data_IF_648754297057
#
_entry.id   IF_648754297057
#
_cell.length_a   1.000
_cell.length_b   1.000
_cell.length_c   1.000
_cell.angle_alpha   90.00
_cell.angle_beta   90.00
_cell.angle_gamma   90.00
#
_symmetry.space_group_name_H-M   'P 1'
#
loop_
_entity.id
_entity.type
_entity.pdbx_description
1 polymer ?
#
# COMPACT_ATOMS: atom_id res chain seq x y z
N UNK A 1 27.84 -33.89 -38.57
CA UNK A 1 26.81 -34.95 -38.43
C UNK A 1 26.98 -34.90 -37.22
N UNK A 2 25.23 -34.41 -37.17
CA UNK A 2 24.37 -34.81 -35.20
C UNK A 2 25.19 -33.80 -34.46
N UNK A 3 24.56 -32.52 -33.84
CA UNK A 3 22.82 -32.49 -33.46
C UNK A 3 22.44 -31.22 -33.49
N UNK A 4 21.80 -31.24 -34.52
CA UNK A 4 20.15 -30.20 -34.98
C UNK A 4 19.43 -31.15 -33.07
N UNK A 5 19.68 -30.75 -32.45
CA UNK A 5 18.60 -30.75 -31.45
C UNK A 5 18.88 -29.67 -30.08
N UNK A 6 18.12 -28.29 -30.23
CA UNK A 6 17.31 -28.20 -28.88
C UNK A 6 16.48 -26.88 -29.72
N UNK A 7 16.05 -26.55 -30.31
CA UNK A 7 14.95 -25.81 -31.45
C UNK A 7 13.57 -26.48 -30.78
N UNK A 8 12.75 -25.61 -30.16
CA UNK A 8 11.35 -26.17 -29.76
C UNK A 8 10.92 -25.93 -28.47
N UNK A 9 10.63 -25.32 -27.65
CA UNK A 9 9.41 -24.94 -27.38
C UNK A 9 9.72 -23.51 -26.19
N UNK A 10 9.76 -22.74 -26.52
CA UNK A 10 9.11 -20.82 -26.55
C UNK A 10 7.44 -20.91 -27.20
N UNK A 11 6.88 -21.43 -26.94
CA UNK A 11 5.57 -20.97 -27.12
C UNK A 11 5.26 -19.36 -26.81
N UNK A 12 5.31 -18.90 -27.58
CA UNK A 12 4.51 -16.98 -27.23
C UNK A 12 3.75 -17.06 -26.62
N UNK A 13 4.22 -16.68 -24.97
CA UNK A 13 3.25 -16.21 -24.44
C UNK A 13 3.49 -14.83 -24.62
N UNK A 14 3.22 -14.28 -25.86
CA UNK A 14 3.00 -12.94 -25.91
C UNK A 14 2.63 -12.40 -24.39
N UNK A 15 3.32 -11.94 -23.41
CA UNK A 15 2.69 -10.96 -22.37
C UNK A 15 2.25 -9.69 -22.95
N UNK A 16 1.32 -9.11 -23.24
CA UNK A 16 0.22 -8.25 -23.55
C UNK A 16 0.57 -7.91 -21.94
N UNK A 17 1.64 -7.07 -22.01
CA UNK A 17 1.88 -6.08 -20.99
C UNK A 17 0.44 -4.76 -21.67
N UNK A 18 -0.47 -5.46 -21.20
CA UNK A 18 -1.51 -3.88 -21.20
C UNK A 18 -0.91 -2.93 -19.93
N UNK A 19 0.37 -1.80 -20.76
CA UNK A 19 0.33 -0.73 -20.08
C UNK A 19 -0.91 0.08 -20.28
N UNK A 20 -1.92 -0.05 -19.12
CA UNK A 20 -2.93 0.58 -18.71
C UNK A 20 -1.94 2.27 -18.55
N UNK A 21 -2.09 3.09 -19.75
CA UNK A 21 -1.90 4.58 -19.06
C UNK A 21 -2.24 4.52 -18.04
N UNK A 22 -1.76 5.52 -17.19
CA UNK A 22 -2.85 5.59 -16.18
C UNK A 22 -3.09 7.36 -16.56
N UNK A 23 -3.97 7.77 -16.76
CA UNK A 23 -4.39 8.96 -17.48
C UNK A 23 -3.80 9.98 -16.72
N UNK A 24 -3.05 10.74 -17.64
CA UNK A 24 -2.16 12.21 -17.08
C UNK A 24 -3.23 13.05 -16.39
N UNK A 25 -2.14 13.91 -15.64
CA UNK A 25 -2.67 15.65 -15.41
C UNK A 25 -2.56 15.79 -16.67
N UNK A 26 -3.85 16.29 -17.39
CA UNK A 26 -3.34 17.23 -18.55
C UNK A 26 -3.87 18.58 -18.43
N UNK A 27 -3.26 19.70 -19.27
CA UNK A 27 -3.58 20.88 -19.79
C UNK A 27 -3.88 20.48 -21.36
N UNK A 28 -5.03 21.32 -21.47
CA UNK A 28 -5.62 21.87 -22.86
C UNK A 28 -5.01 23.48 -22.91
N UNK A 29 -4.29 23.34 -24.17
CA UNK A 29 -3.92 24.80 -24.77
C UNK A 29 -5.48 25.22 -25.25
N UNK A 30 -5.11 26.71 -25.43
CA UNK A 30 -5.73 27.54 -25.98
C UNK A 30 -5.89 27.14 -27.80
N UNK A 31 -5.07 26.59 -28.34
CA UNK A 31 -4.91 26.35 -29.50
C UNK A 31 -5.49 24.70 -29.79
N UNK A 32 -5.98 23.89 -28.83
CA UNK A 32 -6.54 22.67 -28.62
C UNK A 32 -5.81 21.75 -28.59
N UNK A 33 -4.49 21.88 -28.20
CA UNK A 33 -3.23 21.01 -28.18
C UNK A 33 -3.49 20.20 -26.93
N UNK A 34 -3.94 19.52 -26.44
CA UNK A 34 -3.52 18.63 -25.28
C UNK A 34 -2.50 18.30 -24.74
N UNK A 35 -1.61 18.58 -23.74
CA UNK A 35 -0.10 17.57 -22.90
C UNK A 35 -0.90 16.80 -21.97
N UNK A 36 -0.07 15.96 -21.98
CA UNK A 36 -0.03 14.96 -20.94
C UNK A 36 0.76 14.34 -19.59
N UNK A 37 1.05 14.85 -18.97
CA UNK A 37 1.79 14.93 -17.67
C UNK A 37 1.64 15.29 -16.34
N UNK A 38 2.92 15.13 -15.38
CA UNK A 38 2.20 15.10 -14.05
C UNK A 38 2.44 16.91 -14.01
N UNK A 39 1.62 17.33 -13.77
CA UNK A 39 1.56 18.84 -12.67
C UNK A 39 2.44 19.44 -11.89
N UNK A 40 3.65 18.91 -11.84
CA UNK A 40 4.84 19.46 -10.93
C UNK A 40 4.96 20.96 -10.24
N UNK A 41 4.83 21.98 -10.92
CA UNK A 41 4.06 23.27 -10.67
C UNK A 41 3.22 23.96 -10.86
N UNK A 42 2.42 24.97 -10.66
CA UNK A 42 1.02 25.47 -10.78
C UNK A 42 0.92 27.10 -10.49
N UNK A 43 1.43 28.21 -11.05
CA UNK A 43 1.62 29.41 -10.68
C UNK A 43 0.33 30.04 -11.15
N UNK A 44 0.63 31.86 -10.96
CA UNK A 44 -0.51 32.31 -11.84
C UNK A 44 0.55 32.97 -12.99
N UNK A 45 1.40 32.90 -13.00
CA UNK A 45 2.02 33.02 -14.50
C UNK A 45 2.27 31.56 -15.35
N UNK A 46 2.58 30.42 -14.78
CA UNK A 46 2.87 29.47 -15.69
C UNK A 46 2.49 28.02 -15.11
N UNK A 47 2.52 26.60 -15.41
CA UNK A 47 2.37 25.44 -15.63
C UNK A 47 3.12 24.60 -15.93
N UNK A 48 4.11 24.07 -15.00
CA UNK A 48 5.12 23.07 -15.31
C UNK A 48 4.57 21.86 -15.20
N UNK A 49 4.54 21.00 -16.22
CA UNK A 49 4.80 19.49 -16.81
C UNK A 49 5.57 18.58 -16.79
N UNK A 50 5.50 17.55 -15.71
CA UNK A 50 6.47 16.33 -16.51
C UNK A 50 6.30 15.53 -16.98
N UNK A 51 6.54 15.22 -18.50
CA UNK A 51 6.30 14.66 -19.10
C UNK A 51 7.10 13.29 -19.62
N UNK A 52 6.66 12.45 -20.57
CA UNK A 52 8.32 11.34 -21.16
C UNK A 52 8.71 11.90 -21.04
N UNK A 53 8.98 12.76 -22.17
CA UNK A 53 10.55 13.73 -22.78
C UNK A 53 11.14 14.79 -21.90
N UNK A 54 10.69 14.74 -20.87
CA UNK A 54 11.39 15.76 -19.64
C UNK A 54 10.36 17.20 -19.51
N UNK A 55 10.41 17.88 -18.29
CA UNK A 55 9.65 19.13 -18.28
C UNK A 55 9.15 19.75 -18.79
N UNK A 56 8.12 20.24 -19.16
CA UNK A 56 7.54 21.26 -19.97
C UNK A 56 6.98 22.30 -19.36
N UNK A 57 6.93 23.64 -19.79
CA UNK A 57 6.51 24.74 -19.52
C UNK A 57 5.99 25.52 -20.40
N UNK A 58 4.47 25.78 -19.90
CA UNK A 58 3.65 26.60 -20.01
C UNK A 58 3.02 27.57 -19.39
N UNK A 59 2.51 28.79 -20.15
CA UNK A 59 2.40 29.78 -20.04
C UNK A 59 0.83 29.67 -19.40
N UNK A 60 0.24 30.48 -18.61
CA UNK A 60 -1.04 30.24 -17.83
C UNK A 60 -1.79 30.96 -18.50
N UNK A 61 -1.58 32.02 -19.81
CA UNK A 61 -2.21 32.58 -20.28
C UNK A 61 -2.91 31.79 -21.37
N UNK A 62 -2.06 31.02 -22.28
CA UNK A 62 -1.94 29.67 -23.18
C UNK A 62 -3.18 28.25 -22.55
N UNK A 63 -2.91 28.45 -21.03
CA UNK A 63 -4.10 27.05 -21.12
C UNK A 63 -5.46 27.72 -21.20
N UNK A 64 -5.99 26.71 -21.81
CA UNK A 64 -7.86 26.83 -21.47
C UNK A 64 -7.92 25.87 -20.29
N UNK A 65 -7.67 24.73 -20.28
CA UNK A 65 -8.19 24.53 -19.08
C UNK A 65 -6.94 23.43 -18.42
N UNK A 66 -7.03 23.23 -17.45
CA UNK A 66 -6.29 22.08 -16.59
C UNK A 66 -6.64 21.12 -15.68
N UNK A 67 -7.07 19.80 -16.24
CA UNK A 67 -7.97 18.74 -15.55
C UNK A 67 -5.88 18.16 -14.48
N UNK A 68 -6.40 18.31 -13.13
CA UNK A 68 -5.88 17.61 -12.47
C UNK A 68 -6.44 16.01 -12.10
N UNK A 69 -5.79 15.27 -12.59
CA UNK A 69 -5.77 13.77 -11.49
C UNK A 69 -6.47 14.10 -10.07
N UNK A 70 -7.81 14.57 -9.32
CA UNK A 70 -7.61 14.39 -8.02
C UNK A 70 -7.53 13.02 -7.82
N UNK A 71 -7.19 12.98 -6.10
CA UNK A 71 -7.24 11.76 -5.72
C UNK A 71 -8.89 11.14 -4.82
N UNK A 72 -8.96 10.62 -5.87
CA UNK A 72 -10.77 9.72 -5.82
C UNK A 72 -11.21 9.28 -4.39
N UNK A 73 -12.11 9.29 -3.99
CA UNK A 73 -12.38 8.56 -2.63
C UNK A 73 -12.04 7.14 -3.77
N UNK A 74 -11.28 6.00 -2.18
CA UNK A 74 -10.97 4.81 -2.97
C UNK A 74 -12.05 3.93 -1.89
N UNK A 75 -12.51 2.87 -2.27
CA UNK A 75 -13.34 2.07 -1.69
C UNK A 75 -12.64 0.85 -1.09
N UNK A 76 -13.08 0.50 0.40
CA UNK A 76 -12.22 -0.47 0.98
C UNK A 76 -13.48 -1.79 1.01
N UNK A 77 -12.95 -3.15 1.30
CA UNK A 77 -14.34 -4.07 1.61
C UNK A 77 -13.65 -4.88 3.17
N UNK A 78 -14.91 -5.55 3.46
CA UNK A 78 -14.06 -6.56 4.46
C UNK A 78 -14.20 -7.63 4.12
N UNK A 79 -13.11 -8.33 3.99
CA UNK A 79 -13.04 -9.66 2.96
C UNK A 79 -13.31 -10.83 3.84
N UNK A 80 -12.63 -10.81 5.32
CA UNK A 80 -12.29 -11.78 6.26
C UNK A 80 -13.04 -10.79 7.68
N UNK A 81 -14.10 -11.38 8.43
CA UNK A 81 -14.61 -11.43 10.09
C UNK A 81 -14.82 -12.39 10.30
N UNK A 82 -14.72 -12.45 11.92
CA UNK A 82 -14.64 -13.77 12.64
C UNK A 82 -15.05 -12.87 14.00
N UNK A 83 -16.02 -13.89 14.43
CA UNK A 83 -16.39 -13.21 15.75
C UNK A 83 -17.20 -11.66 15.41
N UNK A 84 -17.81 -10.68 16.91
CA UNK A 84 -18.51 -9.47 16.38
C UNK A 84 -17.49 -8.57 15.49
N UNK A 85 -17.62 -7.77 14.74
CA UNK A 85 -17.14 -6.95 13.98
C UNK A 85 -18.19 -6.35 13.26
N UNK A 86 -17.74 -4.88 13.10
CA UNK A 86 -18.93 -3.86 13.25
C UNK A 86 -18.29 -2.21 12.54
N UNK A 87 -19.16 -1.69 11.61
CA UNK A 87 -18.99 -0.44 11.16
C UNK A 87 -19.81 0.23 11.69
N UNK A 88 -18.86 1.91 11.90
CA UNK A 88 -19.53 2.83 12.24
C UNK A 88 -19.65 3.86 11.06
N UNK A 89 -20.35 3.93 10.29
CA UNK A 89 -20.68 4.65 8.91
C UNK A 89 -20.35 6.04 9.05
N UNK A 90 -19.79 6.78 8.31
CA UNK A 90 -19.09 8.57 8.56
C UNK A 90 -20.72 9.12 8.66
N UNK A 91 -20.67 10.07 9.92
CA UNK A 91 -21.94 11.09 10.11
C UNK A 91 -22.80 10.30 11.15
N UNK A 92 -23.14 8.58 11.34
CA UNK A 92 -23.81 7.69 11.87
C UNK A 92 -23.29 7.71 13.09
N UNK A 93 -24.09 7.25 14.07
CA UNK A 93 -23.83 7.11 15.62
C UNK A 93 -24.03 5.50 15.86
N UNK A 94 -24.53 5.06 15.11
CA UNK A 94 -24.98 3.41 15.45
C UNK A 94 -23.82 2.39 14.61
N UNK A 95 -23.49 1.69 15.23
CA UNK A 95 -22.46 0.91 14.77
C UNK A 95 -23.29 -0.65 14.21
N UNK A 96 -23.21 -1.13 13.18
CA UNK A 96 -23.26 -1.98 12.38
C UNK A 96 -22.88 -3.32 12.38
N UNK A 97 -23.21 -4.13 12.40
CA UNK A 97 -22.96 -5.45 11.81
C UNK A 97 -22.10 -5.90 10.50
N UNK A 98 -20.74 -6.03 10.37
CA UNK A 98 -20.11 -6.13 8.90
C UNK A 98 -19.09 -7.26 8.65
N UNK A 99 -20.24 -8.31 8.20
CA UNK A 99 -19.81 -9.56 7.72
C UNK A 99 -18.94 -9.21 6.66
N UNK A 100 -17.89 -10.70 6.13
CA UNK A 100 -17.64 -10.41 4.66
C UNK A 100 -18.55 -9.73 3.98
N UNK A 101 -18.03 -9.02 2.34
CA UNK A 101 -18.29 -8.01 1.71
C UNK A 101 -18.62 -6.84 2.33
N UNK A 102 -18.83 -6.63 3.50
CA UNK A 102 -19.03 -4.89 4.01
C UNK A 102 -17.71 -3.88 3.13
N UNK A 103 -18.42 -3.09 3.12
CA UNK A 103 -17.84 -1.66 2.21
C UNK A 103 -17.49 -0.85 3.64
N UNK A 104 -16.18 -0.37 3.23
CA UNK A 104 -15.31 0.86 3.82
C UNK A 104 -15.25 1.58 3.12
N UNK A 105 -15.60 2.85 3.30
CA UNK A 105 -15.71 3.90 2.83
C UNK A 105 -14.78 5.37 3.60
N UNK A 106 -14.26 6.49 3.21
CA UNK A 106 -13.41 7.11 3.70
C UNK A 106 -14.39 7.28 4.94
N UNK A 107 -13.75 7.89 6.04
CA UNK A 107 -14.18 8.33 7.48
C UNK A 107 -15.10 7.13 8.46
N UNK A 108 -15.23 6.01 7.71
CA UNK A 108 -16.35 4.81 8.30
C UNK A 108 -14.70 4.31 9.63
N UNK A 109 -15.59 4.07 10.43
CA UNK A 109 -14.99 3.22 11.88
C UNK A 109 -14.99 1.58 11.72
N UNK A 110 -14.16 0.98 11.75
CA UNK A 110 -13.98 -0.16 11.94
C UNK A 110 -13.71 -1.14 13.80
N UNK A 111 -14.54 -1.85 14.17
CA UNK A 111 -14.16 -2.30 15.46
C UNK A 111 -14.53 -3.58 15.25
N UNK A 112 -13.57 -4.26 16.34
CA UNK A 112 -13.59 -5.65 16.56
C UNK A 112 -13.91 -6.16 18.02
N UNK A 113 -14.66 -7.05 18.79
CA UNK A 113 -14.72 -7.25 19.91
C UNK A 113 -14.01 -8.11 20.71
N UNK A 114 -13.97 -8.71 21.67
CA UNK A 114 -12.89 -9.92 21.92
C UNK A 114 -12.81 -11.04 21.32
N UNK A 115 -12.14 -11.81 20.95
CA UNK A 115 -11.80 -12.88 20.45
C UNK A 115 -12.19 -13.11 18.93
N UNK A 116 -11.92 -11.12 18.13
CA UNK A 116 -13.06 -11.21 17.04
C UNK A 116 -11.84 -10.57 16.10
N UNK A 117 -12.18 -10.19 14.75
CA UNK A 117 -10.81 -9.92 13.87
C UNK A 117 -11.96 -10.12 12.89
N UNK A 118 -11.44 -8.40 11.91
CA UNK A 118 -11.61 -8.44 10.69
C UNK A 118 -10.06 -8.75 9.63
N UNK A 119 -10.11 -8.53 8.39
CA UNK A 119 -9.23 -8.45 7.43
C UNK A 119 -10.10 -7.45 6.34
N UNK A 120 -9.76 -6.36 5.93
CA UNK A 120 -9.85 -5.17 5.10
C UNK A 120 -8.99 -5.28 4.04
N UNK A 121 -10.05 -5.24 2.83
CA UNK A 121 -9.08 -4.36 1.64
C UNK A 121 -8.86 -3.50 1.07
N UNK A 122 -8.03 -2.20 1.40
CA UNK A 122 -8.13 -0.71 0.65
C UNK A 122 -7.53 -0.80 -0.90
N UNK A 123 -7.69 0.47 -1.07
CA UNK A 123 -6.79 1.49 -2.38
C UNK A 123 -5.77 0.26 -2.50
N UNK A 124 -5.01 0.38 -4.16
CA UNK A 124 -3.93 -0.36 -4.37
C UNK A 124 -3.51 -1.20 -3.90
N UNK A 125 -4.40 -2.35 -3.23
CA UNK A 125 -4.57 -3.39 -2.54
C UNK A 125 -3.70 -3.52 -1.46
N UNK A 126 -3.78 -2.28 -0.36
CA UNK A 126 -3.74 -2.04 1.00
C UNK A 126 -4.09 -3.06 1.83
N UNK A 127 -4.19 -4.03 2.59
CA UNK A 127 -4.30 -5.46 3.87
C UNK A 127 -4.39 -4.78 4.72
N UNK A 128 -5.34 -4.64 5.56
CA UNK A 128 -5.19 -4.72 7.09
C UNK A 128 -5.90 -5.38 7.54
N UNK A 129 -5.65 -5.97 8.79
CA UNK A 129 -5.50 -6.62 9.89
C UNK A 129 -6.23 -5.85 11.20
N UNK A 130 -7.47 -6.03 11.39
CA UNK A 130 -8.17 -5.16 12.70
C UNK A 130 -8.07 -6.57 13.72
N UNK A 131 -6.98 -6.38 14.92
CA UNK A 131 -6.98 -7.12 15.78
C UNK A 131 -8.26 -7.41 16.70
N UNK A 132 -8.47 -8.42 17.89
CA UNK A 132 -9.50 -8.32 18.80
C UNK A 132 -9.13 -7.21 19.60
N UNK A 133 -10.45 -6.89 19.86
CA UNK A 133 -11.10 -5.18 20.53
C UNK A 133 -9.61 -4.17 20.25
N UNK A 134 -10.39 -3.85 19.41
CA UNK A 134 -10.00 -2.89 18.18
C UNK A 134 -10.94 -1.60 17.74
N UNK A 135 -10.27 -0.57 17.63
CA UNK A 135 -10.93 0.28 16.87
C UNK A 135 -10.15 0.96 16.22
N UNK A 136 -10.14 1.44 14.68
CA UNK A 136 -9.50 1.80 13.38
C UNK A 136 -10.59 2.99 12.74
N UNK A 137 -10.62 4.32 12.69
CA UNK A 137 -11.20 4.98 11.79
C UNK A 137 -9.97 5.30 10.50
N UNK A 138 -11.20 5.22 9.44
CA UNK A 138 -10.28 5.38 7.89
C UNK A 138 -10.97 7.28 7.61
N UNK A 139 -9.98 8.62 8.26
CA UNK A 139 -9.95 9.31 8.02
C UNK A 139 -9.74 9.45 6.82
N UNK A 140 -9.07 9.47 5.99
CA UNK A 140 -8.33 9.41 4.27
C UNK A 140 -8.81 7.86 3.80
N UNK A 141 -9.34 7.59 3.14
CA UNK A 141 -9.14 6.73 1.92
C UNK A 141 -9.05 6.81 0.29
N UNK A 142 -8.24 7.27 0.02
CA UNK A 142 -7.99 8.22 -1.19
C UNK A 142 -7.05 7.46 -2.23
N UNK A 143 -7.14 6.97 -3.53
CA UNK A 143 -6.65 6.78 -4.49
C UNK A 143 -6.29 7.77 -5.63
N UNK A 144 -5.21 7.54 -6.47
CA UNK A 144 -5.68 7.91 -7.78
C UNK A 144 -3.93 7.21 -7.97
N UNK A 145 -4.56 6.72 -9.59
CA UNK A 145 -3.44 5.63 -10.23
C UNK A 145 -2.38 6.78 -10.26
N UNK A 146 -1.79 7.49 -11.33
CA UNK A 146 -1.03 8.51 -10.67
C UNK A 146 -0.21 8.92 -9.65
N UNK A 147 -0.99 9.35 -8.58
CA UNK A 147 -0.60 9.70 -7.32
C UNK A 147 0.02 9.34 -6.32
N UNK A 148 -0.85 7.90 -6.85
CA UNK A 148 -0.85 6.71 -5.80
C UNK A 148 -2.10 6.61 -4.93
N UNK A 149 -1.58 6.95 -3.12
CA UNK A 149 -2.53 6.57 -2.10
C UNK A 149 -2.30 7.37 -1.34
N UNK A 150 -3.68 7.79 -0.43
CA UNK A 150 -3.28 8.97 0.72
C UNK A 150 -4.42 8.05 1.24
N UNK A 151 -3.79 7.19 2.44
CA UNK A 151 -4.53 6.69 3.34
C UNK A 151 -4.15 6.87 5.12
N UNK A 152 -5.22 7.51 5.93
CA UNK A 152 -4.74 7.73 7.11
C UNK A 152 -5.78 7.14 7.79
N UNK A 153 -5.15 6.18 8.78
CA UNK A 153 -5.59 5.49 9.90
C UNK A 153 -5.63 5.72 10.93
N UNK A 154 -7.14 6.34 11.65
CA UNK A 154 -6.75 6.37 12.98
C UNK A 154 -6.98 5.39 14.39
N UNK A 155 -5.78 4.99 14.76
CA UNK A 155 -6.27 3.62 15.59
C UNK A 155 -6.45 4.45 17.21
N UNK A 156 -7.38 4.31 17.55
CA UNK A 156 -7.78 4.32 18.75
C UNK A 156 -7.54 3.31 20.30
N UNK A 157 -7.67 2.28 19.30
CA UNK A 157 -7.08 1.12 21.05
C UNK A 157 -7.13 -0.27 19.96
N UNK A 158 -6.22 -1.12 20.49
CA UNK A 158 -5.80 -2.21 20.51
C UNK A 158 -4.74 -2.78 19.52
N UNK A 159 -5.08 -3.09 17.97
CA UNK A 159 -4.03 -3.54 17.19
C UNK A 159 -4.57 -3.64 15.76
N UNK A 160 -3.66 -3.02 14.72
CA UNK A 160 -3.62 -3.09 13.05
C UNK A 160 -2.67 -3.80 12.76
N UNK A 161 -2.55 -4.82 11.71
CA UNK A 161 -1.75 -5.53 11.24
C UNK A 161 -1.43 -4.66 9.88
N UNK A 162 -0.71 -4.33 9.12
CA UNK A 162 -0.68 -3.81 7.51
C UNK A 162 0.26 -4.20 6.66
N UNK A 163 -0.24 -4.56 5.40
CA UNK A 163 0.35 -4.58 4.49
C UNK A 163 0.05 -3.54 3.78
N UNK A 164 1.06 -2.83 3.36
CA UNK A 164 0.70 -1.69 2.62
C UNK A 164 1.66 -2.03 1.28
N UNK A 165 2.43 -3.36 1.00
CA UNK A 165 2.95 -2.86 -0.50
C UNK A 165 4.15 -1.77 -0.37
N UNK A 166 5.09 -1.71 -1.05
CA UNK A 166 5.89 -0.82 -2.01
C UNK A 166 5.29 0.26 -2.70
N UNK A 167 5.23 1.58 -2.07
CA UNK A 167 4.73 2.43 -2.58
C UNK A 167 5.49 2.89 -3.56
N UNK A 168 4.82 3.35 -5.25
CA UNK A 168 5.48 3.00 -6.40
C UNK A 168 5.76 4.54 -6.53
N UNK A 169 4.73 6.00 -5.58
CA UNK A 169 5.13 7.24 -6.05
C UNK A 169 5.32 8.15 -4.67
N UNK A 170 6.00 8.92 -5.42
CA UNK A 170 6.51 10.09 -3.64
C UNK A 170 5.59 10.29 -3.21
N UNK A 171 4.76 10.89 -3.73
CA UNK A 171 2.69 11.46 -3.66
C UNK A 171 2.53 10.72 -2.64
N UNK A 172 2.85 9.21 -2.86
CA UNK A 172 1.88 8.28 -1.76
C UNK A 172 2.01 8.39 -0.37
N UNK A 173 1.01 7.97 0.44
CA UNK A 173 1.59 8.41 1.76
C UNK A 173 0.14 7.33 2.59
N UNK A 174 0.88 6.38 3.58
CA UNK A 174 -0.38 5.93 4.13
C UNK A 174 0.28 6.06 5.74
N UNK A 175 -0.30 6.68 6.75
CA UNK A 175 -0.25 7.18 8.10
C UNK A 175 -1.04 6.27 8.97
N UNK A 176 -0.51 5.57 10.07
CA UNK A 176 -1.48 5.23 11.03
C UNK A 176 -1.23 6.41 12.30
N UNK A 177 -1.97 6.91 13.14
CA UNK A 177 -2.58 7.75 14.03
C UNK A 177 -2.82 7.05 15.18
N UNK A 178 -2.30 7.50 16.63
CA UNK A 178 -2.54 7.06 17.86
C UNK A 178 -2.96 8.11 18.56
N UNK A 179 -3.46 7.71 20.09
CA UNK A 179 -3.04 9.22 20.67
C UNK A 179 -1.40 9.65 21.02
N UNK A 180 -0.23 8.47 21.06
CA UNK A 180 0.85 9.14 21.34
C UNK A 180 2.07 9.36 19.87
N UNK A 181 1.45 8.68 18.94
CA UNK A 181 2.49 8.63 17.83
C UNK A 181 1.70 8.63 16.33
N UNK A 182 2.21 8.85 15.09
CA UNK A 182 2.14 9.13 13.77
C UNK A 182 3.22 8.44 13.14
N UNK A 183 2.55 7.67 12.23
CA UNK A 183 3.66 6.51 11.63
C UNK A 183 3.55 6.76 10.23
N UNK A 184 4.79 7.39 9.48
CA UNK A 184 5.16 7.87 7.92
C UNK A 184 5.57 6.13 6.99
N UNK A 185 4.63 5.98 6.48
CA UNK A 185 5.42 4.16 5.56
C UNK A 185 5.48 4.29 4.56
N UNK A 186 7.25 3.99 4.06
CA UNK A 186 7.23 3.92 2.54
C UNK A 186 7.21 2.29 2.08
N UNK A 187 7.01 1.02 3.28
CA UNK A 187 6.31 -0.09 2.60
C UNK A 187 7.53 -1.02 3.78
N UNK A 188 6.90 -2.44 3.86
CA UNK A 188 5.94 -2.61 3.35
C UNK A 188 4.65 -3.72 4.16
N UNK A 189 4.89 -4.19 5.20
CA UNK A 189 4.85 -4.63 6.67
C UNK A 189 4.91 -4.36 7.64
N UNK A 190 3.83 -3.82 8.79
CA UNK A 190 4.08 -3.99 9.93
C UNK A 190 2.83 -3.88 10.80
N UNK A 191 3.54 -3.55 12.43
CA UNK A 191 2.32 -3.61 12.86
C UNK A 191 1.73 -2.33 13.98
N UNK A 192 0.58 -1.60 14.80
CA UNK A 192 0.51 -0.61 15.35
C UNK A 192 -0.47 -1.38 16.34
N UNK A 193 0.40 -1.03 17.84
CA UNK A 193 -0.40 -1.89 19.05
C UNK A 193 -0.40 -0.63 19.41
N UNK A 194 -1.90 -0.56 20.57
CA UNK A 194 -2.06 0.72 21.76
C UNK A 194 -2.39 -0.09 22.90
N UNK A 195 -1.30 -0.09 23.73
CA UNK A 195 -1.25 -1.15 24.81
C UNK A 195 -2.07 0.00 25.88
N UNK A 196 -2.34 -1.10 26.81
CA UNK A 196 -3.40 -0.51 27.89
C UNK A 196 -3.41 0.52 28.61
N UNK A 197 -2.12 0.77 28.60
CA UNK A 197 -1.12 2.55 29.21
C UNK A 197 -1.02 3.04 28.47
N UNK A 198 -1.87 2.91 26.90
CA UNK A 198 -1.96 3.98 26.18
C UNK A 198 -0.80 4.08 25.01
N UNK A 199 0.50 3.21 25.87
CA UNK A 199 1.59 3.57 24.56
C UNK A 199 1.56 2.60 23.56
N UNK A 200 2.04 3.46 22.91
CA UNK A 200 2.08 2.88 21.38
C UNK A 200 2.96 1.81 20.82
N UNK A 201 3.13 1.13 20.24
CA UNK A 201 4.17 -0.02 20.01
C UNK A 201 3.61 -0.10 18.18
N UNK A 202 5.21 -0.09 17.86
CA UNK A 202 5.25 -0.26 16.46
C UNK A 202 6.10 -0.85 15.89
N UNK A 203 5.89 -2.35 15.11
CA UNK A 203 7.07 -3.19 14.84
C UNK A 203 6.95 -3.50 13.21
N UNK A 204 8.19 -3.53 12.75
CA UNK A 204 8.34 -3.38 10.98
C UNK A 204 9.17 -4.89 10.85
N UNK A 205 7.86 -5.60 10.24
CA UNK A 205 8.78 -6.84 9.42
C UNK A 205 9.14 -6.84 8.24
N UNK A 206 8.54 -6.02 7.27
CA UNK A 206 9.24 -5.71 6.26
C UNK A 206 9.13 -3.86 5.54
N UNK A 207 10.91 -3.55 4.72
CA UNK A 207 10.45 -2.03 4.60
C UNK A 207 10.86 -1.03 5.84
N UNK A 208 10.23 -0.17 5.94
CA UNK A 208 10.65 0.87 6.93
C UNK A 208 9.68 1.62 7.44
N UNK A 209 9.35 2.29 8.21
CA UNK A 209 8.51 2.97 8.93
C UNK A 209 9.02 3.95 9.50
N UNK A 210 8.91 5.58 9.56
CA UNK A 210 9.14 6.69 10.12
C UNK A 210 7.97 6.54 11.29
N UNK A 211 8.60 7.00 12.61
CA UNK A 211 7.71 7.01 13.90
C UNK A 211 8.10 8.39 14.38
N UNK A 212 6.79 9.14 14.83
CA UNK A 212 7.23 9.93 15.31
C UNK A 212 6.06 10.15 16.60
N UNK A 213 6.26 11.20 17.73
CA UNK A 213 5.34 11.46 19.05
C UNK A 213 4.47 12.47 17.83
N UNK A 214 3.21 12.26 18.56
CA UNK A 214 1.83 12.95 18.40
C UNK A 214 2.21 14.66 18.86
N UNK A 215 2.09 15.38 18.49
CA UNK A 215 2.01 16.86 19.11
C UNK A 215 3.51 17.26 19.19
N UNK A 216 4.43 16.30 18.85
CA UNK A 216 6.10 17.01 19.43
C UNK A 216 6.45 17.62 17.99
N UNK A 217 7.49 18.50 18.35
CA UNK A 217 8.50 19.06 17.07
C UNK A 217 9.29 18.28 16.83
N UNK A 218 9.58 17.10 16.08
CA UNK A 218 10.81 16.45 16.35
C UNK A 218 11.22 15.48 15.04
N UNK A 219 12.58 15.45 14.71
CA UNK A 219 12.63 14.28 13.85
C UNK A 219 11.83 13.24 13.72
N UNK A 220 11.58 12.20 13.17
CA UNK A 220 10.95 11.20 13.12
C UNK A 220 12.34 10.08 13.56
N UNK A 221 11.52 8.89 13.97
CA UNK A 221 13.09 8.09 14.24
C UNK A 221 12.40 6.82 13.35
N UNK A 222 13.45 6.38 12.47
CA UNK A 222 13.36 5.35 11.84
C UNK A 222 13.24 3.99 11.85
N UNK A 223 12.02 3.51 12.08
CA UNK A 223 12.09 1.91 12.40
C UNK A 223 12.25 1.17 11.04
N UNK A 224 13.21 0.12 10.89
CA UNK A 224 13.83 -0.72 9.89
C UNK A 224 13.12 -1.92 9.82
N UNK A 225 13.20 -2.80 8.98
CA UNK A 225 12.55 -4.21 9.09
C UNK A 225 13.45 -4.97 10.55
N UNK A 226 12.43 -6.04 10.70
CA UNK A 226 12.90 -6.52 12.42
C UNK A 226 13.23 -5.57 13.00
N UNK A 227 12.79 -4.61 13.21
CA UNK A 227 12.89 -3.68 14.32
C UNK A 227 11.55 -3.20 14.98
N UNK A 228 11.53 -3.02 16.35
CA UNK A 228 10.34 -2.38 16.43
C UNK A 228 10.50 -0.98 17.75
N UNK A 229 10.01 0.16 17.96
CA UNK A 229 9.85 1.39 18.90
C UNK A 229 8.69 1.19 19.49
N UNK A 230 8.44 2.19 20.52
CA UNK A 230 7.47 2.26 21.59
C UNK A 230 7.48 3.54 21.40
N UNK A 231 6.34 4.42 21.89
CA UNK A 231 5.90 5.83 21.86
C UNK A 231 5.07 6.25 23.10
N UNK A 232 5.79 6.54 24.05
CA UNK A 232 4.47 6.66 25.73
C UNK A 232 4.31 8.24 25.55
N UNK A 233 3.61 8.41 26.85
CA UNK A 233 3.02 9.81 26.53
C UNK A 233 4.23 10.95 26.08
N UNK A 234 3.89 12.00 25.44
CA UNK A 234 4.78 13.13 25.69
C UNK A 234 6.27 12.54 25.94
N UNK A 235 6.78 11.27 25.21
CA UNK A 235 8.18 10.83 25.42
C UNK A 235 8.38 10.72 23.59
N UNK A 236 9.59 11.03 23.56
CA UNK A 236 10.34 10.50 22.03
C UNK A 236 10.33 8.59 21.87
N UNK A 237 10.16 8.68 20.47
CA UNK A 237 10.12 6.98 20.29
C UNK A 237 11.13 6.10 20.97
N UNK A 238 11.00 5.29 21.84
CA UNK A 238 12.53 4.61 21.53
C UNK A 238 13.22 4.37 20.68
N UNK A 239 14.63 4.10 21.08
CA UNK A 239 15.56 3.41 20.16
C UNK A 239 15.22 2.44 19.58
N UNK A 240 15.07 2.23 18.57
CA UNK A 240 14.57 0.79 17.68
C UNK A 240 15.62 -0.40 18.30
N UNK A 241 14.72 -1.55 18.73
CA UNK A 241 14.88 -2.58 19.29
C UNK A 241 14.83 -3.86 18.04
N UNK A 242 14.77 -5.05 18.50
CA UNK A 242 14.76 -6.28 17.87
C UNK A 242 13.33 -6.28 18.21
N UNK A 243 12.14 -7.36 16.74
CA UNK A 243 10.81 -7.23 17.33
C UNK A 243 10.92 -8.49 18.03
N UNK A 244 9.52 -8.31 19.49
CA UNK A 244 9.75 -8.96 20.25
C UNK A 244 8.72 -10.28 19.70
N UNK A 245 9.23 -11.53 20.35
CA UNK A 245 8.65 -13.10 20.25
C UNK A 245 7.27 -12.88 20.20
N UNK A 246 6.27 -12.16 20.73
CA UNK A 246 5.00 -11.79 20.25
C UNK A 246 4.17 -12.06 19.14
N UNK A 247 5.29 -10.42 18.59
CA UNK A 247 4.81 -9.95 17.11
C UNK A 247 5.54 -10.88 16.17
N UNK A 248 6.51 -11.86 16.38
CA UNK A 248 6.87 -12.63 15.27
C UNK A 248 5.89 -13.85 15.54
N UNK A 249 5.13 -14.41 16.38
CA UNK A 249 4.76 -15.45 16.53
C UNK A 249 2.83 -14.97 15.91
N UNK A 250 2.88 -14.13 16.51
CA UNK A 250 1.09 -13.51 15.47
C UNK A 250 1.52 -13.11 14.28
N UNK A 251 2.72 -12.59 13.59
CA UNK A 251 2.86 -12.31 12.24
C UNK A 251 2.84 -13.72 11.25
N UNK A 252 3.39 -14.78 11.90
CA UNK A 252 3.76 -16.17 11.60
C UNK A 252 2.43 -16.64 11.25
N UNK A 253 1.43 -16.17 12.09
CA UNK A 253 -0.36 -16.60 11.32
C UNK A 253 -0.93 -15.53 9.96
N UNK A 254 -0.29 -14.62 9.90
CA UNK A 254 -0.54 -14.00 8.61
C UNK A 254 0.14 -14.03 7.59
N UNK A 255 1.68 -14.06 7.57
CA UNK A 255 2.29 -14.01 6.47
C UNK A 255 1.59 -15.05 5.50
N UNK A 256 1.35 -16.10 5.54
CA UNK A 256 0.84 -16.94 4.01
C UNK A 256 -0.62 -16.35 3.45
N UNK A 257 -1.12 -15.67 4.70
CA UNK A 257 -2.43 -15.30 4.20
C UNK A 257 -2.67 -14.05 3.47
N UNK A 258 -1.54 -12.84 3.92
CA UNK A 258 -1.37 -11.71 3.11
C UNK A 258 -0.46 -11.81 1.88
N UNK A 259 0.60 -12.77 1.91
CA UNK A 259 0.92 -13.38 0.76
C UNK A 259 0.05 -14.17 -0.26
N UNK A 260 -0.57 -14.80 0.19
CA UNK A 260 -1.94 -15.42 -0.71
C UNK A 260 -2.25 -14.13 -1.47
N UNK A 261 -3.02 -13.27 -0.42
CA UNK A 261 -4.50 -12.20 -0.99
C UNK A 261 -3.49 -11.20 -1.90
N UNK A 262 -1.98 -11.27 -1.20
CA UNK A 262 -1.72 -10.47 -2.12
C UNK A 262 -1.10 -10.99 -3.45
N UNK A 263 -1.24 -11.95 -3.95
CA UNK A 263 -0.99 -12.14 -5.39
C UNK A 263 -2.37 -12.16 -6.16
N UNK A 264 -3.27 -13.14 -4.92
CA UNK A 264 -4.31 -12.95 -5.66
C UNK A 264 -5.12 -11.97 -6.32
N UNK A 265 -4.88 -10.70 -5.88
CA UNK A 265 -5.23 -9.21 -6.16
C UNK A 265 -4.11 -8.87 -7.28
N UNK A 266 -2.83 -9.08 -7.29
CA UNK A 266 -2.26 -8.66 -8.50
C UNK A 266 -2.49 -9.63 -9.72
N UNK A 267 -2.91 -10.95 -9.21
CA UNK A 267 -3.81 -11.80 -10.37
C UNK A 267 -4.69 -11.11 -11.23
N UNK A 268 -5.88 -10.70 -10.28
CA UNK A 268 -7.18 -10.02 -10.83
C UNK A 268 -6.87 -8.66 -11.74
N UNK A 269 -5.48 -7.97 -11.23
CA UNK A 269 -5.42 -7.19 -12.66
C UNK A 269 -5.18 -7.36 -13.85
N UNK A 270 -4.74 -8.65 -14.10
CA UNK A 270 -3.87 -9.34 -15.28
C UNK A 270 -4.90 -10.39 -15.88
N UNK A 271 -6.25 -10.42 -14.78
CA UNK A 271 -8.02 -10.82 -15.83
C UNK A 271 -7.39 -12.48 -15.01
N UNK A 272 -6.44 -12.54 -14.24
CA UNK A 272 -6.22 -13.93 -13.96
C UNK A 272 -6.73 -14.34 -12.65
N UNK A 273 -7.31 -15.79 -12.45
CA UNK A 273 -8.13 -16.49 -11.07
C UNK A 273 -6.90 -16.49 -10.10
N UNK A 274 -7.10 -16.56 -9.07
CA UNK A 274 -5.93 -16.90 -8.30
C UNK A 274 -5.20 -17.92 -8.40
N UNK A 275 -5.64 -19.48 -8.65
CA UNK A 275 -4.48 -20.29 -9.30
C UNK A 275 -4.31 -20.21 -10.45
N UNK A 276 -4.45 -19.64 -11.12
CA UNK A 276 -3.43 -18.93 -12.78
C UNK A 276 -2.53 -18.07 -12.09
N UNK A 277 -3.11 -17.30 -11.21
CA UNK A 277 -1.62 -16.29 -10.73
C UNK A 277 -0.61 -17.03 -10.15
N UNK A 278 -0.84 -18.10 -8.95
CA UNK A 278 -0.45 -18.70 -8.19
C UNK A 278 1.20 -19.70 -8.99
N UNK A 279 0.08 -19.94 -10.28
CA UNK A 279 1.05 -20.38 -11.52
C UNK A 279 2.16 -19.68 -11.91
N UNK A 280 1.32 -18.48 -12.13
CA UNK A 280 1.82 -17.96 -13.60
C UNK A 280 3.34 -17.45 -12.57
N UNK A 281 3.27 -16.83 -11.16
CA UNK A 281 4.10 -16.72 -10.05
C UNK A 281 5.25 -17.93 -10.04
N UNK A 282 4.56 -19.07 -9.76
CA UNK A 282 5.61 -19.95 -9.36
C UNK A 282 6.46 -20.62 -10.91
N UNK A 283 5.94 -20.63 -12.32
CA UNK A 283 6.16 -20.27 -13.30
C UNK A 283 7.31 -19.46 -14.03
N UNK A 284 7.43 -17.95 -13.19
CA UNK A 284 8.65 -16.98 -13.36
C UNK A 284 9.41 -17.19 -12.92
N UNK A 285 9.43 -17.78 -11.51
CA UNK A 285 10.14 -17.99 -10.30
C UNK A 285 11.07 -19.19 -11.38
N UNK A 286 10.29 -20.12 -11.48
CA UNK A 286 11.25 -21.36 -12.20
C UNK A 286 12.54 -20.47 -13.60
N UNK A 287 11.70 -20.02 -14.26
CA UNK A 287 12.15 -19.08 -15.37
C UNK A 287 13.63 -18.74 -15.63
N UNK A 288 13.02 -17.83 -13.75
CA UNK A 288 14.66 -16.46 -13.61
C UNK A 288 15.78 -17.19 -13.19
N UNK A 289 15.19 -18.54 -11.88
CA UNK A 289 16.36 -19.43 -11.48
C UNK A 289 16.95 -20.47 -13.21
N UNK A 290 16.25 -20.73 -13.99
CA UNK A 290 17.04 -20.96 -15.16
C UNK A 290 18.21 -20.18 -16.03
N UNK A 291 17.26 -18.96 -16.03
CA UNK A 291 18.17 -17.61 -16.83
C UNK A 291 19.56 -17.32 -15.86
N UNK A 292 19.43 -17.34 -14.75
CA UNK A 292 20.64 -17.22 -13.83
C UNK A 292 21.26 -18.53 -14.18
N UNK A 293 21.18 -19.48 -13.75
CA UNK A 293 21.96 -20.73 -13.67
C UNK A 293 22.64 -20.85 -15.02
N UNK A 294 21.72 -20.55 -16.30
CA UNK A 294 22.15 -20.10 -17.77
C UNK A 294 23.46 -19.09 -17.77
N UNK A 295 23.39 -18.40 -17.14
CA UNK A 295 24.31 -16.96 -17.10
C UNK A 295 25.43 -17.06 -16.18
N UNK A 296 25.17 -18.18 -15.11
CA UNK A 296 26.64 -18.48 -14.55
C UNK A 296 27.47 -19.23 -15.47
N UNK A 297 26.88 -20.40 -15.67
CA UNK A 297 27.55 -21.41 -16.00
C UNK A 297 28.37 -20.95 -17.82
N UNK A 298 27.65 -19.81 -18.46
CA UNK A 298 28.09 -18.96 -19.51
C UNK A 298 29.34 -18.38 -18.94
N UNK A 299 29.18 -17.82 -17.92
CA UNK A 299 30.50 -16.47 -17.25
C UNK A 299 31.85 -17.66 -16.32
N UNK A 300 31.46 -19.06 -16.22
CA UNK A 300 32.81 -20.10 -16.04
C UNK A 300 33.40 -20.73 -16.93
N UNK A 301 32.62 -20.22 -17.84
CA UNK A 301 33.26 -20.77 -19.32
C UNK A 301 34.17 -19.87 -20.58
N UNK A 302 33.73 -18.47 -19.92
CA UNK A 302 34.37 -17.28 -21.15
C UNK A 302 36.10 -16.86 -20.14
#
# INVERSE_FOLDING_TARGET
MKRKILTILLSGIILFAIATTLPADTIVLKSGKVIEGEIVEETDLLVAVEMESGTGFFSKEDIQSINKERLDIAKGKIVEATGTVEVLPKGETVWKPAPKGTPVDEGDSIRSGPNSKAVAVFANQVIMAVEQQSSVNMEKLQQSPKKGINIKANLGGGQIWNDVGTLKTKQSKFFVETSQAVTGVRGTVFTVQVAADATTKVAVVDGTVDVRTRGLMMSPTKVKENSMTEVAANRAPSAPSAISQDFVAQWNQYKMKFRIMRLGMLGGRLGLSPTQTLYAGAALAVLIVVVVVVLLVRRRTA
#
